data_IF_770342498448
#
_entry.id   IF_770342498448
#
_cell.length_a   1.000
_cell.length_b   1.000
_cell.length_c   1.000
_cell.angle_alpha   90.00
_cell.angle_beta   90.00
_cell.angle_gamma   90.00
#
_symmetry.space_group_name_H-M   'P 1'
#
loop_
_entity.id
_entity.type
_entity.pdbx_description
1 polymer ?
#
# COMPACT_ATOMS: atom_id res chain seq x y z
N UNK A 1 5.17 35.69 -15.60
CA UNK A 1 6.07 34.15 -15.49
C UNK A 1 5.22 33.46 -16.46
N UNK A 2 6.00 32.95 -16.95
CA UNK A 2 6.10 31.99 -18.02
C UNK A 2 5.02 30.71 -17.58
N UNK A 3 4.13 30.52 -18.06
CA UNK A 3 3.19 29.53 -17.38
C UNK A 3 3.88 28.03 -17.19
N UNK A 4 3.58 27.23 -16.24
CA UNK A 4 4.61 25.93 -16.03
C UNK A 4 4.24 24.90 -17.06
N UNK A 5 4.90 24.59 -17.80
CA UNK A 5 4.72 23.07 -18.67
C UNK A 5 4.28 22.09 -18.08
N UNK A 6 3.26 21.31 -18.23
CA UNK A 6 2.87 20.45 -17.85
C UNK A 6 3.50 18.88 -18.51
N UNK A 7 3.77 17.95 -18.23
CA UNK A 7 4.41 16.83 -18.49
C UNK A 7 3.20 15.88 -19.26
N UNK A 8 2.70 16.51 -20.05
CA UNK A 8 1.22 15.60 -20.54
C UNK A 8 1.36 15.31 -22.04
N UNK A 9 1.13 14.01 -22.53
CA UNK A 9 0.97 13.80 -23.61
C UNK A 9 -0.62 13.25 -24.28
N UNK A 10 -1.17 14.04 -25.75
CA UNK A 10 -2.19 13.12 -26.13
C UNK A 10 -1.84 12.25 -26.95
N UNK A 11 -2.07 11.33 -26.43
CA UNK A 11 -2.81 9.63 -27.55
C UNK A 11 -3.68 9.23 -27.76
N UNK A 12 -3.60 8.98 -29.13
CA UNK A 12 -4.84 7.84 -29.79
C UNK A 12 -4.86 6.83 -29.32
N UNK A 13 -5.91 6.20 -29.34
CA UNK A 13 -5.94 4.87 -29.50
C UNK A 13 -5.15 3.89 -29.42
N UNK A 14 -5.34 4.05 -31.07
CA UNK A 14 -3.81 3.07 -31.71
C UNK A 14 -2.73 2.83 -31.01
N UNK A 15 -1.96 4.12 -30.68
CA UNK A 15 -0.90 4.17 -29.84
C UNK A 15 -0.76 3.50 -28.19
N UNK A 16 -1.93 3.79 -28.22
CA UNK A 16 -2.18 3.15 -26.52
C UNK A 16 -2.64 1.69 -26.68
N UNK A 17 -3.55 0.89 -27.46
CA UNK A 17 -3.42 -0.22 -27.85
C UNK A 17 -2.83 -0.95 -27.36
N UNK A 18 -1.13 -1.42 -28.10
CA UNK A 18 -0.14 -1.96 -27.80
C UNK A 18 0.59 -2.02 -26.50
N UNK A 19 0.59 -0.38 -25.85
CA UNK A 19 0.81 -0.30 -24.50
C UNK A 19 0.00 -1.21 -23.15
N UNK A 20 -1.41 -1.06 -23.46
CA UNK A 20 -1.89 -1.42 -22.65
C UNK A 20 -2.17 -2.99 -22.68
N UNK A 21 -2.57 -3.32 -24.03
CA UNK A 21 -2.73 -4.77 -24.13
C UNK A 21 -1.65 -5.81 -23.41
N UNK A 22 -0.29 -5.15 -23.03
CA UNK A 22 0.75 -6.43 -22.49
C UNK A 22 0.32 -6.44 -21.08
N UNK A 23 -0.51 -5.63 -20.26
CA UNK A 23 -1.09 -5.32 -18.83
C UNK A 23 -2.34 -5.92 -18.81
N UNK A 24 -3.22 -5.59 -19.68
CA UNK A 24 -4.76 -5.51 -19.37
C UNK A 24 -5.48 -6.00 -20.81
N UNK A 25 -5.02 -7.47 -21.05
CA UNK A 25 -5.80 -8.37 -22.36
C UNK A 25 -7.11 -7.75 -22.81
N UNK A 26 -7.91 -8.02 -21.57
CA UNK A 26 -9.22 -8.50 -21.18
C UNK A 26 -9.90 -6.91 -21.55
N UNK A 27 -9.89 -5.80 -21.45
CA UNK A 27 -9.94 -4.64 -21.41
C UNK A 27 -9.52 -4.17 -22.96
N UNK A 28 -8.34 -4.28 -23.47
CA UNK A 28 -8.42 -4.22 -24.68
C UNK A 28 -9.27 -4.77 -26.13
N UNK A 29 -9.48 -6.25 -25.59
CA UNK A 29 -10.50 -6.65 -26.36
C UNK A 29 -11.88 -5.89 -26.46
N UNK A 30 -12.70 -5.43 -24.94
CA UNK A 30 -13.63 -4.87 -25.08
C UNK A 30 -13.11 -3.11 -25.78
N UNK A 31 -12.59 -2.59 -25.27
CA UNK A 31 -12.20 -1.44 -26.25
C UNK A 31 -12.31 -1.71 -27.91
N UNK A 32 -11.16 -2.73 -28.13
CA UNK A 32 -11.43 -2.79 -29.75
C UNK A 32 -12.87 -3.43 -30.32
N UNK A 33 -13.58 -3.73 -29.61
CA UNK A 33 -14.89 -4.18 -29.74
C UNK A 33 -16.06 -3.15 -30.28
N UNK A 34 -15.61 -1.52 -29.59
CA UNK A 34 -16.28 0.05 -29.58
C UNK A 34 -15.78 0.51 -30.87
N UNK A 35 -14.69 -0.15 -32.11
CA UNK A 35 -14.35 0.48 -33.22
C UNK A 35 -13.62 1.87 -32.82
N UNK A 36 -12.79 2.16 -31.70
CA UNK A 36 -12.46 4.07 -31.62
C UNK A 36 -11.88 4.15 -32.55
N UNK A 37 -12.43 5.59 -32.55
CA UNK A 37 -12.05 6.51 -34.32
C UNK A 37 -10.89 7.14 -33.56
N UNK A 38 -10.33 8.13 -34.50
CA UNK A 38 -8.69 8.99 -34.01
C UNK A 38 -9.23 10.13 -33.10
N UNK A 39 -10.29 9.99 -32.72
CA UNK A 39 -10.82 11.65 -31.78
C UNK A 39 -11.27 11.00 -30.14
N UNK A 40 -10.62 9.45 -30.12
CA UNK A 40 -11.01 8.89 -28.70
C UNK A 40 -9.40 8.94 -28.47
N UNK A 41 -9.19 9.77 -27.79
CA UNK A 41 -7.91 10.07 -27.00
C UNK A 41 -7.68 9.67 -25.22
N UNK A 42 -6.33 9.68 -25.28
CA UNK A 42 -6.14 9.54 -24.38
C UNK A 42 -4.90 10.36 -23.91
N UNK A 43 -5.26 10.63 -22.35
CA UNK A 43 -3.75 11.73 -21.90
C UNK A 43 -3.03 10.63 -21.15
N UNK A 44 -1.70 10.44 -21.23
CA UNK A 44 -0.33 10.07 -20.84
C UNK A 44 0.03 11.35 -19.68
N UNK A 45 0.25 10.91 -18.56
CA UNK A 45 0.79 11.19 -17.66
C UNK A 45 2.04 11.13 -16.74
N UNK A 46 3.42 11.41 -17.17
CA UNK A 46 4.86 10.84 -16.03
C UNK A 46 4.69 11.47 -14.97
N UNK A 47 4.44 10.82 -13.42
CA UNK A 47 4.65 11.40 -12.05
C UNK A 47 5.74 10.78 -11.52
N UNK A 48 6.30 11.77 -11.16
CA UNK A 48 7.86 11.20 -10.74
C UNK A 48 7.25 10.79 -8.96
N UNK A 49 8.71 10.00 -8.72
CA UNK A 49 8.26 9.30 -7.35
C UNK A 49 7.65 10.58 -6.38
N UNK A 50 7.04 10.49 -5.27
CA UNK A 50 6.53 11.31 -4.65
C UNK A 50 5.36 11.91 -4.48
N UNK A 51 5.20 12.26 -5.97
CA UNK A 51 4.10 13.40 -6.96
C UNK A 51 2.38 12.69 -6.00
N UNK A 52 2.06 14.27 -5.85
CA UNK A 52 0.58 13.69 -5.46
C UNK A 52 -0.53 13.61 -6.94
N UNK A 53 -0.86 12.71 -7.19
CA UNK A 53 -1.50 12.27 -8.46
C UNK A 53 -3.20 13.22 -7.94
N UNK A 54 -3.49 12.67 -6.74
CA UNK A 54 -4.64 13.23 -6.10
C UNK A 54 -4.42 13.66 -4.52
N UNK A 55 -5.16 14.65 -4.25
CA UNK A 55 -5.05 15.61 -2.64
C UNK A 55 -6.31 16.06 -2.17
N UNK A 56 -6.83 14.97 -1.28
CA UNK A 56 -8.12 15.21 -0.43
C UNK A 56 -9.42 15.40 -1.69
N UNK A 57 -9.72 14.55 -2.72
CA UNK A 57 -10.11 14.27 -3.90
C UNK A 57 -9.78 15.51 -5.45
N UNK A 58 -9.16 16.20 -5.26
CA UNK A 58 -8.33 16.94 -5.76
C UNK A 58 -7.36 16.33 -6.89
N UNK A 59 -7.51 16.16 -8.22
CA UNK A 59 -6.60 15.87 -9.53
C UNK A 59 -5.89 16.74 -9.35
N UNK A 60 -4.19 16.80 -9.45
CA UNK A 60 -3.04 16.68 -9.78
C UNK A 60 -2.36 16.75 -10.82
N UNK A 61 -1.97 17.44 -12.05
CA UNK A 61 -1.08 17.25 -12.51
C UNK A 61 0.54 17.73 -12.54
N UNK A 62 1.24 16.91 -13.31
CA UNK A 62 2.69 17.36 -12.72
C UNK A 62 3.43 18.18 -13.85
N UNK A 63 4.44 19.47 -13.28
CA UNK A 63 5.09 19.87 -13.89
C UNK A 63 6.07 19.85 -14.44
N UNK A 64 6.81 20.10 -15.38
CA UNK A 64 8.49 19.86 -16.19
C UNK A 64 9.63 20.29 -14.70
N UNK A 65 8.80 21.04 -13.28
CA UNK A 65 9.49 21.70 -11.95
C UNK A 65 9.62 20.28 -11.30
N UNK A 66 8.88 19.07 -11.58
CA UNK A 66 9.13 17.93 -10.80
C UNK A 66 7.98 18.38 -9.63
N UNK A 67 6.77 19.56 -9.63
CA UNK A 67 5.80 19.60 -8.87
C UNK A 67 4.53 19.55 -9.53
N UNK A 68 3.16 19.13 -8.44
CA UNK A 68 2.27 18.57 -9.09
C UNK A 68 1.30 19.91 -8.74
N UNK A 69 0.66 20.50 -9.41
CA UNK A 69 -0.80 21.69 -9.48
C UNK A 69 -1.95 21.20 -9.74
N UNK A 70 -3.03 21.35 -8.89
CA UNK A 70 -4.56 21.43 -9.08
C UNK A 70 -4.92 21.51 -10.67
N UNK A 71 -6.21 20.15 -11.05
CA UNK A 71 -6.57 20.67 -12.07
C UNK A 71 -7.21 22.15 -12.17
N UNK A 72 -7.56 22.71 -11.27
CA UNK A 72 -8.47 23.81 -11.15
C UNK A 72 -7.36 25.12 -11.62
N UNK A 73 -6.36 24.65 -11.08
CA UNK A 73 -4.92 25.86 -11.75
C UNK A 73 -5.07 26.87 -12.85
N UNK A 74 -5.19 27.71 -13.08
CA UNK A 74 -5.18 28.95 -13.89
C UNK A 74 -4.11 28.26 -14.99
N UNK A 75 -3.02 27.99 -15.12
CA UNK A 75 -1.83 27.45 -16.32
C UNK A 75 -2.47 26.33 -16.50
N UNK A 76 -3.50 25.45 -16.12
CA UNK A 76 -3.83 24.02 -16.96
C UNK A 76 -4.76 24.14 -18.22
N UNK A 77 -4.36 24.36 -19.31
CA UNK A 77 -5.14 23.96 -20.33
C UNK A 77 -6.72 23.96 -20.54
N UNK A 78 -7.52 25.04 -21.05
CA UNK A 78 -8.73 24.44 -20.91
C UNK A 78 -9.33 22.95 -21.66
N UNK A 79 -8.46 23.04 -22.52
CA UNK A 79 -8.58 21.52 -23.17
C UNK A 79 -8.55 20.01 -22.17
N UNK A 80 -7.53 20.08 -21.44
CA UNK A 80 -7.09 19.21 -20.27
C UNK A 80 -8.31 19.17 -19.21
N UNK A 81 -8.76 20.45 -18.64
CA UNK A 81 -9.94 20.57 -17.75
C UNK A 81 -10.93 20.05 -18.33
N UNK A 82 -11.68 20.16 -19.12
CA UNK A 82 -12.71 19.33 -19.73
C UNK A 82 -12.44 18.31 -20.30
N UNK A 83 -11.09 17.38 -20.45
CA UNK A 83 -10.79 16.50 -20.70
C UNK A 83 -11.38 15.65 -19.43
N UNK A 84 -10.71 16.02 -18.64
CA UNK A 84 -10.39 15.37 -17.04
C UNK A 84 -11.67 15.93 -16.12
N UNK A 85 -12.32 16.86 -16.06
CA UNK A 85 -12.96 17.44 -15.07
C UNK A 85 -14.42 16.92 -15.03
N UNK A 86 -14.75 15.51 -15.36
CA UNK A 86 -15.51 14.46 -15.41
C UNK A 86 -15.64 14.06 -14.21
N UNK A 87 -14.67 13.90 -13.12
CA UNK A 87 -15.17 13.48 -12.42
C UNK A 87 -13.72 14.07 -11.15
N UNK A 88 -13.71 14.02 -10.14
CA UNK A 88 -12.59 14.28 -9.27
C UNK A 88 -11.14 13.63 -9.52
N UNK A 89 -11.43 12.26 -10.00
CA UNK A 89 -10.26 11.17 -10.22
C UNK A 89 -10.89 10.60 -11.59
N UNK A 90 -10.43 10.96 -12.36
CA UNK A 90 -10.71 10.29 -13.92
C UNK A 90 -10.28 9.00 -13.84
N UNK A 91 -10.99 8.30 -14.68
CA UNK A 91 -10.62 6.79 -15.16
C UNK A 91 -9.38 6.55 -15.66
N UNK A 92 -8.48 6.15 -14.87
CA UNK A 92 -7.19 5.99 -14.83
C UNK A 92 -5.87 4.31 -15.06
N UNK A 93 -5.44 4.23 -16.16
CA UNK A 93 -4.52 3.31 -15.70
C UNK A 93 -3.34 3.45 -15.83
N UNK A 94 -2.14 2.66 -14.48
CA UNK A 94 -1.06 2.76 -14.43
C UNK A 94 -0.89 1.64 -15.41
N UNK A 95 0.40 2.46 -16.39
CA UNK A 95 0.95 1.30 -17.65
C UNK A 95 1.95 0.28 -17.51
N UNK A 96 3.05 1.38 -16.65
CA UNK A 96 4.44 0.60 -16.55
C UNK A 96 4.95 0.18 -15.15
N UNK A 97 3.75 -0.35 -14.71
CA UNK A 97 3.81 -1.22 -12.86
C UNK A 97 4.24 -0.57 -12.10
N UNK A 98 4.78 0.77 -12.09
CA UNK A 98 5.29 1.68 -11.09
C UNK A 98 4.10 2.33 -9.84
N UNK A 99 3.69 1.81 -8.79
CA UNK A 99 3.16 1.54 -8.01
C UNK A 99 2.49 2.94 -7.63
N UNK A 100 1.10 3.03 -7.18
CA UNK A 100 0.44 3.57 -6.53
C UNK A 100 -0.15 3.84 -5.50
N UNK A 101 -0.15 4.85 -4.09
CA UNK A 101 -0.54 4.41 -2.69
C UNK A 101 -1.64 5.77 -2.52
N UNK A 102 -2.90 4.65 -2.57
CA UNK A 102 -4.49 5.35 -1.77
C UNK A 102 -4.26 5.35 -0.07
N UNK A 103 -4.38 6.75 0.02
CA UNK A 103 -3.82 7.05 1.79
C UNK A 103 -5.37 8.10 1.82
N UNK A 104 -5.22 7.85 3.77
CA UNK A 104 -5.59 9.43 4.11
C UNK A 104 -4.89 9.82 5.41
N UNK A 105 -4.93 11.03 5.67
CA UNK A 105 -4.23 11.79 6.72
C UNK A 105 -4.69 12.40 7.81
N UNK A 106 -5.08 12.04 8.65
CA UNK A 106 -5.87 12.56 9.54
C UNK A 106 -5.01 12.78 11.21
N UNK A 107 -4.79 14.15 11.94
CA UNK A 107 -4.21 14.03 12.89
C UNK A 107 -3.39 13.68 12.97
N UNK A 108 -2.20 13.74 11.87
CA UNK A 108 -0.67 13.48 11.65
C UNK A 108 -0.53 12.10 11.59
N UNK A 109 -2.04 11.13 11.60
CA UNK A 109 -1.74 9.38 11.44
C UNK A 109 -1.65 9.57 9.75
N UNK A 110 -0.88 8.77 9.15
CA UNK A 110 -1.06 8.12 7.71
C UNK A 110 -1.92 6.78 7.73
N UNK A 111 -2.90 6.60 6.69
CA UNK A 111 -3.35 5.34 6.72
C UNK A 111 -4.10 5.15 5.38
N UNK A 112 -2.91 3.85 5.00
CA UNK A 112 -2.56 3.41 3.94
C UNK A 112 -3.94 2.79 4.20
N UNK A 113 -4.67 2.81 2.46
CA UNK A 113 -5.98 2.24 2.05
C UNK A 113 -5.91 1.30 0.86
N UNK A 114 -5.41 1.33 0.24
CA UNK A 114 -4.71 0.45 -0.56
C UNK A 114 -3.15 0.51 -1.69
N UNK A 115 -2.81 -0.36 -2.09
CA UNK A 115 -1.45 0.00 -2.74
C UNK A 115 -1.40 -0.92 -4.13
N UNK A 116 -1.34 -0.19 -5.70
CA UNK A 116 -1.83 -0.97 -6.29
C UNK A 116 -0.31 -0.52 -7.27
N UNK A 117 -0.43 -1.71 -8.14
CA UNK A 117 0.84 -1.43 -9.13
C UNK A 117 0.12 -2.77 -10.22
N UNK A 118 -0.81 -2.64 -10.54
CA UNK A 118 -1.75 -3.29 -12.09
C UNK A 118 -2.21 -1.81 -12.44
N UNK A 119 -2.66 -2.30 -13.79
CA UNK A 119 -3.29 -1.37 -14.66
C UNK A 119 -4.65 -1.48 -14.00
N UNK A 120 -5.50 0.05 -14.29
CA UNK A 120 -6.60 0.25 -14.66
C UNK A 120 -7.73 0.11 -12.92
N UNK A 121 -7.03 0.62 -11.87
CA UNK A 121 -6.94 1.25 -10.21
C UNK A 121 -7.38 2.63 -10.02
N UNK A 122 -7.17 3.52 -11.51
CA UNK A 122 -7.39 4.80 -10.76
C UNK A 122 -9.01 5.58 -11.20
N UNK A 123 -9.87 5.91 -10.14
CA UNK A 123 -11.22 6.68 -10.68
C UNK A 123 -11.85 5.77 -10.78
N UNK A 124 -11.74 4.35 -10.13
CA UNK A 124 -12.86 3.06 -10.55
C UNK A 124 -14.33 4.02 -9.19
N UNK A 125 -13.94 4.05 -8.38
CA UNK A 125 -14.72 4.33 -7.03
C UNK A 125 -15.45 5.84 -7.24
N UNK A 126 -14.71 6.59 -7.78
CA UNK A 126 -15.15 7.86 -8.32
C UNK A 126 -16.26 8.27 -9.20
N UNK A 127 -16.40 6.94 -10.44
CA UNK A 127 -17.36 6.63 -11.35
C UNK A 127 -19.06 6.22 -11.15
N UNK A 128 -18.10 4.74 -9.69
CA UNK A 128 -19.73 4.61 -9.76
C UNK A 128 -20.72 4.68 -8.03
N UNK A 129 -19.80 5.66 -7.25
CA UNK A 129 -19.76 5.80 -5.93
C UNK A 129 -19.49 7.34 -5.43
N UNK A 130 -19.51 8.08 -4.32
CA UNK A 130 -19.55 9.57 -4.43
C UNK A 130 -18.45 9.73 -4.42
N UNK A 131 -17.44 10.84 -4.13
CA UNK A 131 -16.27 10.96 -3.95
C UNK A 131 -16.08 11.36 -2.63
N UNK A 132 -14.66 9.98 -2.37
CA UNK A 132 -14.23 9.86 -0.79
C UNK A 132 -12.51 10.77 -0.92
N UNK A 133 -12.90 11.52 0.53
CA UNK A 133 -11.87 12.81 0.47
C UNK A 133 -10.47 11.76 0.61
N UNK A 134 -10.05 10.74 0.28
CA UNK A 134 -8.81 10.43 -0.32
C UNK A 134 -7.43 10.88 -0.66
N UNK A 135 -6.07 10.92 -0.31
CA UNK A 135 -5.31 11.36 -1.41
C UNK A 135 -4.65 9.93 -2.34
N UNK A 136 -3.59 10.44 -3.32
CA UNK A 136 -2.72 9.25 -3.95
C UNK A 136 -1.76 9.85 -4.26
N UNK A 137 -0.85 9.00 -3.92
CA UNK A 137 0.94 9.17 -4.40
C UNK A 137 1.60 8.35 -5.60
N UNK A 138 2.27 9.12 -6.26
CA UNK A 138 2.80 7.83 -7.32
C UNK A 138 4.22 7.27 -6.45
N UNK A 139 3.88 6.49 -6.22
CA UNK A 139 4.53 5.31 -5.46
C UNK A 139 3.92 5.68 -3.93
N UNK A 140 4.32 4.75 -3.34
CA UNK A 140 4.33 4.73 -1.47
C UNK A 140 4.26 5.84 -0.81
N UNK A 141 3.60 6.38 0.19
CA UNK A 141 3.34 7.21 0.70
C UNK A 141 4.12 6.86 2.22
N UNK A 142 3.87 5.52 2.47
CA UNK A 142 3.92 5.18 3.79
C UNK A 142 5.08 3.85 3.78
N UNK A 143 6.34 4.45 2.70
CA UNK A 143 7.31 3.73 2.99
C UNK A 143 8.34 3.96 4.25
N UNK A 144 8.96 3.09 4.91
CA UNK A 144 9.57 3.43 6.72
C UNK A 144 10.86 2.41 6.61
N UNK A 145 11.76 3.24 6.84
CA UNK A 145 13.45 2.80 6.74
C UNK A 145 13.89 2.23 8.29
N UNK A 146 13.75 0.78 8.29
CA UNK A 146 14.09 0.34 9.82
C UNK A 146 14.91 0.64 10.72
N UNK A 147 16.24 0.78 10.18
CA UNK A 147 17.57 1.22 10.97
C UNK A 147 17.26 2.93 11.55
N UNK A 148 17.39 2.74 12.73
CA UNK A 148 17.55 4.72 13.40
C UNK A 148 18.44 5.73 12.41
N UNK A 149 17.37 6.72 12.07
CA UNK A 149 18.12 7.97 10.95
C UNK A 149 18.44 8.80 11.38
N UNK A 150 18.53 9.18 12.95
CA UNK A 150 18.21 10.57 13.68
C UNK A 150 19.60 10.95 14.21
N UNK A 151 20.76 10.27 13.29
CA UNK A 151 21.73 10.96 13.33
C UNK A 151 22.11 12.41 12.37
N UNK A 152 22.50 13.07 13.23
CA UNK A 152 22.69 14.53 12.61
C UNK A 152 23.63 14.67 11.64
N UNK A 153 25.06 13.93 12.06
CA UNK A 153 26.09 14.26 11.68
C UNK A 153 25.91 13.74 9.82
N UNK A 154 25.57 12.01 10.53
CA UNK A 154 24.84 11.46 9.03
C UNK A 154 24.40 12.08 8.08
N UNK A 155 23.21 12.83 8.32
CA UNK A 155 22.27 13.02 7.97
C UNK A 155 22.67 14.19 7.03
N UNK A 156 23.67 15.15 7.75
CA UNK A 156 24.10 16.54 7.09
C UNK A 156 25.16 16.03 5.95
N UNK A 157 25.30 14.81 5.08
CA UNK A 157 26.06 14.49 4.31
C UNK A 157 24.93 13.98 3.24
N UNK A 158 23.65 13.94 3.47
CA UNK A 158 22.39 13.74 2.60
C UNK A 158 22.34 15.11 1.57
N UNK A 159 23.04 16.29 2.27
CA UNK A 159 22.88 17.34 1.41
C UNK A 159 23.45 17.53 0.37
N UNK A 160 24.52 16.77 0.01
CA UNK A 160 25.01 16.28 -1.31
C UNK A 160 24.54 15.92 -2.41
N UNK A 161 23.47 15.11 -1.72
CA UNK A 161 22.10 14.37 -2.91
C UNK A 161 21.28 15.44 -2.64
N UNK A 162 21.29 16.73 -2.46
CA UNK A 162 19.97 17.67 -2.37
C UNK A 162 18.92 17.51 -1.68
N UNK A 163 19.13 16.59 -0.59
CA UNK A 163 18.25 16.69 0.66
C UNK A 163 18.16 17.81 1.53
N UNK A 164 17.13 18.66 1.69
CA UNK A 164 17.28 20.14 2.12
C UNK A 164 16.35 19.76 3.47
N UNK A 165 15.56 18.52 3.36
CA UNK A 165 14.50 18.57 4.97
C UNK A 165 15.68 18.07 5.88
N UNK A 166 15.00 18.25 6.92
CA UNK A 166 15.48 17.83 8.51
C UNK A 166 15.57 16.46 8.49
N UNK A 167 16.02 16.33 9.76
CA UNK A 167 16.39 14.43 9.99
C UNK A 167 14.78 14.66 10.90
N UNK A 168 14.26 13.44 10.06
CA UNK A 168 13.05 12.76 10.54
C UNK A 168 13.09 11.62 11.75
N UNK A 169 12.91 11.65 12.89
CA UNK A 169 12.39 10.47 13.81
C UNK A 169 10.87 9.56 13.33
N UNK A 170 9.99 10.42 12.73
CA UNK A 170 8.93 10.02 12.50
C UNK A 170 9.08 8.89 11.36
N UNK A 171 8.32 7.85 11.18
CA UNK A 171 8.63 6.91 10.13
C UNK A 171 8.33 7.60 8.77
N UNK A 172 6.96 8.27 9.02
CA UNK A 172 5.94 8.58 8.10
C UNK A 172 6.96 9.96 7.56
N UNK A 173 7.44 10.28 8.23
CA UNK A 173 8.38 11.97 7.88
C UNK A 173 9.38 11.26 7.23
N UNK A 174 9.95 10.27 7.19
CA UNK A 174 11.20 9.57 6.20
C UNK A 174 11.19 10.04 4.56
N UNK A 175 9.43 9.86 4.31
CA UNK A 175 9.13 9.82 2.91
C UNK A 175 9.41 11.08 2.35
N UNK A 176 9.53 12.29 3.20
CA UNK A 176 10.07 13.91 2.04
C UNK A 176 11.81 13.50 2.12
N UNK A 177 12.47 13.10 2.67
CA UNK A 177 13.44 12.84 2.38
C UNK A 177 13.32 11.69 0.83
N UNK A 178 13.27 10.84 1.25
CA UNK A 178 13.19 9.73 0.04
C UNK A 178 12.81 10.54 -1.59
N UNK A 179 11.49 11.38 -1.23
CA UNK A 179 11.12 12.08 -2.32
C UNK A 179 12.73 12.79 -3.09
N UNK A 180 13.61 13.68 -1.99
CA UNK A 180 14.46 14.73 -1.87
C UNK A 180 15.30 14.16 -2.76
N UNK A 181 15.33 12.62 -2.58
CA UNK A 181 16.91 11.88 -3.17
C UNK A 181 16.81 11.18 -4.06
N UNK A 182 15.39 11.09 -4.33
CA UNK A 182 14.62 10.53 -5.61
C UNK A 182 14.67 11.63 -7.07
N UNK A 183 14.65 12.93 -6.50
CA UNK A 183 14.54 13.89 -7.23
C UNK A 183 15.66 14.49 -7.85
N UNK A 184 17.21 13.98 -6.96
CA UNK A 184 18.23 14.31 -7.56
C UNK A 184 18.66 14.27 -9.17
N UNK A 185 19.61 15.59 -9.30
CA UNK A 185 19.67 15.79 -10.76
C UNK A 185 20.29 14.39 -11.11
N UNK A 186 21.05 13.97 -10.96
CA UNK A 186 22.42 12.73 -10.94
C UNK A 186 22.05 11.67 -11.35
N UNK A 187 20.81 11.35 -11.76
CA UNK A 187 19.86 9.80 -11.24
C UNK A 187 19.97 9.56 -12.99
N UNK A 188 20.64 8.10 -13.26
CA UNK A 188 21.03 7.40 -14.40
C UNK A 188 19.76 6.84 -15.13
N UNK A 189 18.46 7.02 -14.49
CA UNK A 189 16.92 6.63 -14.58
C UNK A 189 16.27 7.24 -13.69
N UNK A 190 15.18 8.17 -14.23
CA UNK A 190 14.39 9.07 -13.38
C UNK A 190 13.03 7.76 -13.14
N UNK A 191 13.28 7.47 -11.53
CA UNK A 191 11.64 6.88 -11.01
C UNK A 191 10.47 7.59 -11.64
N UNK A 192 9.50 7.33 -12.91
CA UNK A 192 7.97 7.84 -13.18
C UNK A 192 6.92 6.80 -12.87
N UNK A 193 5.77 7.11 -12.58
CA UNK A 193 5.11 6.38 -12.56
C UNK A 193 4.05 6.76 -13.61
N UNK A 194 3.82 5.81 -14.58
CA UNK A 194 3.38 6.99 -15.65
C UNK A 194 1.30 6.28 -15.59
N UNK A 195 0.35 7.29 -15.87
CA UNK A 195 -0.76 7.11 -15.90
C UNK A 195 -1.51 7.57 -17.24
N UNK A 196 -2.21 6.52 -17.88
CA UNK A 196 -2.92 7.11 -18.89
C UNK A 196 -4.54 6.97 -18.36
N UNK A 197 -5.09 8.59 -18.28
CA UNK A 197 -6.12 8.79 -18.21
C UNK A 197 -7.28 9.07 -19.33
N UNK A 198 -8.44 8.52 -19.02
CA UNK A 198 -9.48 8.16 -20.08
C UNK A 198 -10.15 9.58 -19.96
N UNK A 199 -10.00 10.30 -21.16
CA UNK A 199 -10.93 11.35 -21.51
C UNK A 199 -12.39 11.33 -21.33
N UNK A 200 -13.15 12.56 -20.97
CA UNK A 200 -14.55 12.56 -20.98
C UNK A 200 -15.84 11.58 -21.78
N UNK A 201 -14.71 11.55 -23.23
CA UNK A 201 -15.56 11.30 -24.53
C UNK A 201 -15.55 9.36 -24.16
N UNK A 202 -14.38 8.57 -23.06
CA UNK A 202 -14.35 7.28 -23.35
C UNK A 202 -15.57 7.37 -22.30
N UNK A 203 -16.20 8.40 -21.16
CA UNK A 203 -17.05 8.11 -20.39
C UNK A 203 -17.96 8.38 -20.59
N UNK A 204 -18.55 8.99 -21.53
CA UNK A 204 -19.61 9.48 -22.64
C UNK A 204 -20.16 8.07 -23.48
N UNK A 205 -19.14 7.18 -23.90
CA UNK A 205 -19.46 6.33 -24.68
C UNK A 205 -19.78 4.74 -23.89
N UNK A 206 -18.88 4.90 -22.49
CA UNK A 206 -19.38 4.02 -21.54
C UNK A 206 -20.97 4.25 -21.32
N UNK A 207 -21.79 5.08 -20.91
CA UNK A 207 -23.06 5.81 -20.85
C UNK A 207 -23.86 5.37 -21.76
N UNK A 208 -23.62 5.08 -22.96
CA UNK A 208 -24.53 4.89 -24.01
C UNK A 208 -24.32 3.02 -24.56
N UNK A 209 -25.33 2.69 -25.13
CA UNK A 209 -25.67 1.13 -25.60
C UNK A 209 -24.54 0.08 -25.90
N UNK A 210 -23.70 0.96 -26.62
CA UNK A 210 -22.08 0.36 -27.08
C UNK A 210 -21.25 0.37 -26.28
N UNK A 211 -21.55 1.66 -25.38
CA UNK A 211 -19.82 0.84 -23.90
C UNK A 211 -20.53 0.09 -22.75
N UNK A 212 -22.35 -0.70 -22.94
CA UNK A 212 -22.32 -1.51 -21.86
C UNK A 212 -21.59 -2.99 -21.35
N UNK A 213 -20.55 -3.23 -22.44
CA UNK A 213 -19.87 -4.31 -22.06
C UNK A 213 -18.33 -3.73 -21.15
N UNK A 214 -18.30 -2.31 -21.55
CA UNK A 214 -17.29 -1.77 -20.63
C UNK A 214 -17.66 -1.57 -19.42
N UNK A 215 -18.88 -0.59 -19.81
CA UNK A 215 -19.13 -0.68 -18.31
C UNK A 215 -19.56 -2.00 -17.27
N UNK A 216 -19.86 -2.72 -17.65
CA UNK A 216 -20.11 -4.00 -16.51
C UNK A 216 -18.72 -4.90 -16.47
N UNK A 217 -17.47 -4.22 -17.11
CA UNK A 217 -15.78 -4.63 -17.01
C UNK A 217 -15.74 -3.86 -15.65
N UNK A 218 -15.65 -2.76 -15.63
CA UNK A 218 -15.48 -1.36 -14.53
C UNK A 218 -16.18 -2.27 -13.46
N UNK A 219 -17.82 -2.64 -13.60
CA UNK A 219 -18.35 -2.90 -12.51
C UNK A 219 -18.12 -3.83 -11.56
N UNK A 220 -17.72 -4.72 -12.50
CA UNK A 220 -16.62 -5.88 -11.76
C UNK A 220 -15.70 -5.33 -10.93
N UNK A 221 -14.26 -5.06 -11.60
CA UNK A 221 -13.39 -4.85 -10.74
C UNK A 221 -13.95 -3.29 -9.34
N UNK A 222 -14.40 -2.91 -9.70
CA UNK A 222 -14.98 -2.10 -8.16
C UNK A 222 -15.67 -3.07 -7.95
N UNK A 223 -16.21 -4.34 -7.81
CA UNK A 223 -16.96 -5.31 -7.29
C UNK A 223 -15.84 -6.16 -6.14
N UNK A 224 -14.90 -6.19 -7.32
CA UNK A 224 -13.62 -7.20 -6.94
C UNK A 224 -12.95 -6.27 -5.22
N UNK A 225 -12.81 -4.70 -5.58
CA UNK A 225 -12.04 -3.98 -4.77
C UNK A 225 -12.71 -3.30 -3.57
N UNK A 226 -14.48 -3.29 -3.75
CA UNK A 226 -14.94 -3.46 -2.23
C UNK A 226 -15.47 -4.17 -1.93
N UNK A 227 -15.68 -5.73 -1.57
CA UNK A 227 -15.92 -6.94 -1.29
C UNK A 227 -16.25 -6.87 0.27
N UNK A 228 -14.98 -6.04 0.80
CA UNK A 228 -14.51 -6.21 2.34
C UNK A 228 -16.01 -4.93 3.19
N UNK A 229 -15.58 -3.77 2.04
CA UNK A 229 -16.95 -2.89 2.80
C UNK A 229 -18.53 -3.48 2.63
N UNK A 230 -18.36 -4.05 1.40
CA UNK A 230 -19.85 -4.00 1.13
C UNK A 230 -20.18 -5.19 2.03
N UNK A 231 -19.89 -6.53 2.54
CA UNK A 231 -19.81 -7.55 3.33
C UNK A 231 -19.78 -6.94 5.14
N UNK A 232 -19.64 -5.61 5.07
CA UNK A 232 -19.30 -5.30 6.80
C UNK A 232 -20.20 -6.01 7.34
N UNK A 233 -21.94 -5.67 7.31
CA UNK A 233 -22.85 -5.94 7.85
C UNK A 233 -22.45 -7.61 8.47
N UNK A 234 -22.01 -8.22 7.50
CA UNK A 234 -21.74 -9.73 7.99
C UNK A 234 -20.71 -10.23 9.19
N UNK A 235 -19.43 -9.31 9.08
CA UNK A 235 -18.51 -9.18 9.59
C UNK A 235 -18.91 -8.55 10.91
N UNK A 236 -20.09 -7.42 10.98
CA UNK A 236 -20.10 -7.06 12.27
C UNK A 236 -21.10 -7.97 12.91
N UNK A 237 -21.86 -8.54 12.21
CA UNK A 237 -22.62 -9.89 13.05
C UNK A 237 -21.73 -11.61 13.79
N UNK A 238 -20.69 -11.66 12.64
CA UNK A 238 -19.97 -12.70 13.17
C UNK A 238 -19.02 -12.24 14.72
N UNK A 239 -18.69 -10.63 14.18
CA UNK A 239 -17.94 -9.89 15.74
C UNK A 239 -19.17 -10.34 16.73
N UNK A 240 -20.10 -9.58 16.86
CA UNK A 240 -21.11 -9.68 18.00
C UNK A 240 -21.23 -11.23 18.49
N UNK A 241 -22.11 -12.19 17.30
CA UNK A 241 -21.52 -13.58 18.09
C UNK A 241 -20.03 -14.06 19.17
N UNK A 242 -19.15 -13.61 18.01
CA UNK A 242 -17.65 -14.38 18.86
C UNK A 242 -17.90 -13.66 20.21
N UNK A 243 -18.18 -12.05 20.46
CA UNK A 243 -17.65 -11.68 21.60
C UNK A 243 -19.01 -11.57 22.43
N UNK A 244 -19.73 -12.63 22.28
CA UNK A 244 -20.85 -12.75 23.15
C UNK A 244 -21.02 -14.11 23.64
N UNK A 245 -19.83 -14.85 22.59
CA UNK A 245 -19.89 -16.60 22.90
C UNK A 245 -18.47 -16.09 24.41
N UNK A 246 -17.83 -14.95 23.91
CA UNK A 246 -16.54 -14.45 24.90
C UNK A 246 -17.62 -13.93 26.18
N UNK A 247 -19.11 -13.40 26.67
CA UNK A 247 -19.04 -12.70 27.50
C UNK A 247 -19.34 -13.17 29.10
N UNK A 248 -19.16 -14.91 29.27
CA UNK A 248 -19.13 -15.56 30.47
C UNK A 248 -17.39 -15.62 30.81
N UNK A 249 -16.45 -14.85 29.97
CA UNK A 249 -14.96 -15.10 30.70
C UNK A 249 -14.60 -13.57 30.38
N UNK A 250 -14.32 -13.57 32.40
CA UNK A 250 -13.90 -11.91 32.69
C UNK A 250 -13.06 -11.40 31.88
N UNK A 251 -12.49 -11.42 30.90
CA UNK A 251 -11.79 -10.69 29.87
C UNK A 251 -12.42 -9.39 28.87
N UNK A 252 -11.83 -8.84 29.34
CA UNK A 252 -12.28 -7.08 28.23
C UNK A 252 -11.02 -6.91 27.45
N UNK A 253 -10.86 -7.07 26.33
CA UNK A 253 -9.87 -6.48 25.72
C UNK A 253 -10.42 -5.26 25.36
N UNK A 254 -8.82 -4.03 25.23
CA UNK A 254 -9.34 -2.63 24.95
C UNK A 254 -9.88 -2.77 23.64
N UNK A 255 -11.25 -1.65 23.28
CA UNK A 255 -11.48 -1.70 22.20
C UNK A 255 -10.55 -1.33 21.03
N UNK A 256 -9.17 -0.84 21.19
CA UNK A 256 -7.77 -0.32 20.48
C UNK A 256 -7.32 -2.30 20.28
N UNK A 257 -7.25 -3.30 20.78
CA UNK A 257 -6.86 -4.29 20.37
C UNK A 257 -7.75 -5.17 19.75
N UNK A 258 -9.62 -5.02 19.99
CA UNK A 258 -10.13 -5.76 18.96
C UNK A 258 -10.25 -4.75 17.74
N UNK A 259 -10.01 -3.58 17.33
CA UNK A 259 -9.70 -3.10 15.97
C UNK A 259 -8.16 -3.71 15.30
N UNK A 260 -7.50 -4.10 15.72
CA UNK A 260 -5.97 -4.66 15.64
C UNK A 260 -6.67 -6.11 15.05
N UNK A 261 -7.47 -6.76 16.09
CA UNK A 261 -7.47 -8.21 16.23
C UNK A 261 -8.63 -8.26 14.71
N UNK A 262 -9.55 -7.46 14.84
CA UNK A 262 -10.27 -7.75 13.28
C UNK A 262 -10.02 -7.64 11.97
N UNK A 263 -8.66 -6.06 12.25
CA UNK A 263 -7.82 -6.27 11.47
C UNK A 263 -6.88 -6.88 10.59
N UNK A 264 -6.57 -8.29 11.22
CA UNK A 264 -5.43 -9.39 11.13
C UNK A 264 -6.42 -10.12 10.83
N UNK A 265 -8.08 -10.69 11.13
CA UNK A 265 -8.49 -11.72 10.23
C UNK A 265 -9.17 -10.93 9.16
N UNK A 266 -9.36 -9.73 8.65
CA UNK A 266 -9.26 -8.74 7.55
C UNK A 266 -8.26 -9.15 6.79
N UNK A 267 -7.16 -9.10 7.15
CA UNK A 267 -6.10 -9.49 6.21
C UNK A 267 -5.71 -10.55 5.42
N UNK A 268 -6.28 -11.68 6.66
CA UNK A 268 -6.21 -12.90 6.22
C UNK A 268 -7.41 -13.27 5.30
N UNK A 269 -8.60 -13.09 5.33
CA UNK A 269 -10.04 -13.49 4.41
C UNK A 269 -10.34 -12.32 3.65
N UNK A 270 -9.87 -11.63 3.38
CA UNK A 270 -9.90 -10.14 2.35
C UNK A 270 -8.44 -9.84 2.19
N UNK A 271 -7.68 -10.30 1.30
CA UNK A 271 -6.01 -10.17 0.89
C UNK A 271 -6.19 -9.33 0.36
N UNK A 272 -6.92 -9.08 -0.87
CA UNK A 272 -7.01 -7.91 -2.05
C UNK A 272 -7.04 -6.69 -1.37
N UNK A 273 -8.04 -6.44 -1.03
CA UNK A 273 -8.79 -5.41 -0.19
C UNK A 273 -8.27 -4.78 1.18
N UNK A 274 -7.20 -4.93 1.90
CA UNK A 274 -6.69 -4.37 3.36
C UNK A 274 -4.78 -4.74 2.59
N UNK A 275 -4.46 -3.49 3.63
CA UNK A 275 -2.81 -3.30 3.38
C UNK A 275 -2.47 -4.19 4.80
N UNK A 276 -1.07 -4.09 4.64
CA UNK A 276 -0.08 -4.64 5.66
C UNK A 276 1.15 -4.00 4.89
N UNK A 277 2.39 -4.71 5.38
CA UNK A 277 3.96 -4.31 4.75
C UNK A 277 4.59 -5.57 4.60
N UNK A 278 5.80 -5.71 3.44
CA UNK A 278 6.74 -6.52 2.97
C UNK A 278 7.74 -5.57 2.79
N UNK A 279 9.16 -6.29 3.31
CA UNK A 279 9.90 -6.13 2.92
C UNK A 279 10.80 -5.41 1.83
N UNK A 280 10.98 -4.56 1.29
CA UNK A 280 11.23 -3.98 -0.46
C UNK A 280 12.37 -5.23 -0.54
N UNK A 281 12.33 -5.02 -1.99
CA UNK A 281 12.95 -6.02 -2.34
C UNK A 281 13.52 -5.01 -4.08
N UNK A 282 14.78 -5.53 -4.86
CA UNK A 282 15.06 -4.72 -6.30
C UNK A 282 13.83 -4.54 -7.01
N UNK A 283 13.00 -5.97 -7.07
CA UNK A 283 11.96 -5.76 -8.14
C UNK A 283 10.90 -5.22 -7.87
N UNK A 284 10.88 -3.79 -6.60
CA UNK A 284 9.55 -3.43 -5.94
C UNK A 284 9.65 -2.20 -6.89
N UNK A 285 8.21 -2.15 -6.65
CA UNK A 285 7.38 -1.18 -7.80
C UNK A 285 6.89 0.44 -6.90
N UNK A 286 7.27 0.11 -5.74
CA UNK A 286 6.52 1.31 -4.80
C UNK A 286 7.08 2.30 -4.93
N UNK A 287 8.64 2.76 -5.07
CA UNK A 287 9.64 3.66 -5.46
C UNK A 287 10.94 2.95 -6.10
N UNK A 288 11.93 4.16 -6.13
CA UNK A 288 13.03 3.81 -6.57
C UNK A 288 13.88 3.05 -5.22
N UNK A 289 13.68 1.71 -4.85
CA UNK A 289 14.16 0.99 -3.73
C UNK A 289 15.41 1.73 -3.33
N UNK A 290 16.41 0.66 -4.58
CA UNK A 290 17.64 0.13 -4.57
C UNK A 290 18.92 1.74 -4.34
N UNK A 291 17.85 3.02 -5.17
CA UNK A 291 18.58 4.09 -5.11
C UNK A 291 18.78 4.80 -4.17
N UNK A 292 17.35 4.74 -3.22
CA UNK A 292 17.34 4.96 -2.02
C UNK A 292 18.80 4.50 -0.91
N UNK A 293 18.32 3.35 -0.72
CA UNK A 293 19.68 1.82 -0.02
C UNK A 293 20.45 2.04 -0.16
N UNK A 294 21.12 2.70 -1.29
CA UNK A 294 22.86 3.33 -2.04
C UNK A 294 22.76 4.26 -1.44
N UNK A 295 22.26 5.20 -0.89
CA UNK A 295 22.19 6.70 -0.46
C UNK A 295 22.23 6.38 0.58
N UNK A 296 21.89 5.13 1.39
CA UNK A 296 21.71 5.54 3.31
C UNK A 296 23.13 4.44 2.97
N UNK A 297 23.22 3.93 2.73
CA UNK A 297 24.85 2.96 2.37
C UNK A 297 25.85 3.60 2.31
N UNK A 298 26.06 4.76 1.22
CA UNK A 298 27.32 5.30 0.62
C UNK A 298 27.13 6.64 1.30
N UNK A 299 26.07 7.49 1.21
CA UNK A 299 26.17 9.08 1.47
C UNK A 299 25.90 9.42 3.09
N UNK A 300 24.77 8.54 3.90
CA UNK A 300 24.45 9.01 5.13
C UNK A 300 25.65 7.55 5.76
N UNK A 301 26.60 6.58 5.39
CA UNK A 301 27.60 5.56 5.65
C UNK A 301 26.38 4.58 6.99
N UNK A 302 25.12 3.97 6.70
CA UNK A 302 24.67 3.20 7.77
C UNK A 302 25.96 2.09 7.87
N UNK A 303 26.02 1.72 9.01
CA UNK A 303 27.35 0.91 9.21
C UNK A 303 26.59 -0.49 9.92
N UNK A 304 26.15 0.00 11.03
CA UNK A 304 25.45 -1.53 11.55
C UNK A 304 24.51 -2.51 10.97
N UNK A 305 23.47 -1.74 10.66
CA UNK A 305 22.11 -2.53 10.20
C UNK A 305 21.97 -2.45 9.28
N UNK A 306 21.50 -3.21 8.39
CA UNK A 306 20.46 -3.33 6.63
C UNK A 306 19.73 -2.56 6.60
N UNK A 307 20.00 -1.72 5.69
CA UNK A 307 18.61 -0.51 5.40
C UNK A 307 17.70 -0.90 4.90
N UNK A 308 16.67 -1.82 5.80
CA UNK A 308 15.64 -2.12 5.05
C UNK A 308 14.56 -1.29 5.32
N UNK A 309 13.83 -1.22 4.08
CA UNK A 309 12.49 -0.55 3.81
C UNK A 309 11.30 -1.61 4.01
N UNK A 310 10.71 -1.11 4.45
CA UNK A 310 8.77 -1.73 4.80
C UNK A 310 8.04 -1.04 3.32
N UNK A 311 7.33 -1.27 2.74
CA UNK A 311 6.67 -1.03 1.81
C UNK A 311 5.32 -1.88 2.03
N UNK A 312 4.18 -0.87 1.46
CA UNK A 312 2.49 -1.52 1.69
C UNK A 312 2.50 -1.98 0.59
N UNK A 313 1.92 -3.11 1.71
CA UNK A 313 1.23 -4.23 -0.09
C UNK A 313 0.08 -5.16 0.94
N UNK A 314 -0.73 -6.08 -0.39
CA UNK A 314 -2.07 -6.63 0.25
C UNK A 314 -0.75 -8.11 0.48
N UNK A 315 -1.70 -9.13 1.49
CA UNK A 315 -1.26 -9.97 1.55
C UNK A 315 -1.77 -10.92 0.23
N UNK A 316 -0.81 -11.79 -0.10
CA UNK A 316 -1.24 -12.85 -1.15
C UNK A 316 -1.25 -11.65 -2.70
N UNK A 317 -1.28 -10.68 -2.84
CA UNK A 317 -0.59 -9.73 -3.52
C UNK A 317 -0.15 -11.00 -4.93
N UNK A 318 -0.22 -10.53 -6.52
CA UNK A 318 -0.40 -11.26 -7.40
C UNK A 318 0.34 -12.78 -7.24
N UNK A 319 -0.51 -13.51 -6.69
CA UNK A 319 0.01 -14.84 -6.04
C UNK A 319 1.03 -15.35 -5.57
N UNK A 320 1.48 -14.22 -4.83
CA UNK A 320 2.94 -14.34 -4.34
C UNK A 320 2.51 -15.20 -2.52
N UNK A 321 3.28 -16.27 -2.43
CA UNK A 321 3.34 -16.70 -1.11
C UNK A 321 4.28 -16.19 -0.22
N UNK A 322 4.63 -14.91 -0.43
CA UNK A 322 5.26 -13.70 0.29
C UNK A 322 4.66 -13.46 1.98
N UNK A 323 5.49 -13.46 2.91
CA UNK A 323 4.87 -13.10 4.30
C UNK A 323 4.78 -11.63 4.16
N UNK A 324 3.46 -10.97 5.36
CA UNK A 324 3.62 -9.64 5.33
C UNK A 324 3.59 -9.30 6.61
N UNK A 325 4.08 -8.17 7.23
CA UNK A 325 4.03 -7.78 8.74
C UNK A 325 3.44 -6.63 9.00
N UNK A 326 2.46 -7.13 10.13
CA UNK A 326 1.76 -5.89 10.58
C UNK A 326 2.16 -5.29 12.06
N UNK A 327 2.81 -4.02 11.93
CA UNK A 327 3.36 -3.59 13.31
C UNK A 327 2.21 -3.17 13.65
N UNK A 328 2.00 -3.55 15.31
CA UNK A 328 1.09 -3.16 16.23
C UNK A 328 1.04 -1.47 16.46
N UNK A 329 2.34 -1.11 16.72
CA UNK A 329 2.58 0.75 17.50
C UNK A 329 2.44 1.48 16.42
N UNK A 330 2.46 1.10 15.08
CA UNK A 330 2.01 2.28 13.94
C UNK A 330 0.35 1.19 13.09
N UNK A 331 -0.49 1.09 13.90
CA UNK A 331 -1.51 0.32 13.00
C UNK A 331 -2.29 1.10 11.65
N UNK A 332 -2.32 0.24 10.49
CA UNK A 332 -2.90 1.16 9.38
C UNK A 332 -4.68 1.03 9.33
N UNK A 333 -5.01 0.32 10.73
CA UNK A 333 -6.77 0.29 10.63
C UNK A 333 -7.24 1.47 10.49
N UNK A 334 -8.27 1.69 9.63
CA UNK A 334 -8.97 3.02 9.74
C UNK A 334 -10.15 2.90 10.83
N UNK A 335 -10.36 2.44 11.23
CA UNK A 335 -11.34 2.03 12.03
C UNK A 335 -10.70 2.33 13.69
N UNK A 336 -9.36 2.85 13.60
CA UNK A 336 -9.07 2.27 15.31
C UNK A 336 -9.52 3.43 16.33
N UNK A 337 -9.76 2.75 17.06
CA UNK A 337 -10.26 3.49 18.38
C UNK A 337 -8.27 4.16 18.86
N UNK A 338 -8.52 5.55 19.30
CA UNK A 338 -6.98 6.01 20.03
C UNK A 338 -6.84 5.10 20.98
N UNK A 339 -5.16 4.69 20.67
CA UNK A 339 -5.33 4.27 21.92
C UNK A 339 -5.11 5.06 23.50
N UNK A 340 -5.74 4.84 24.29
CA UNK A 340 -5.99 5.65 25.10
C UNK A 340 -4.61 6.01 26.54
N UNK A 341 -3.90 6.86 26.79
CA UNK A 341 -2.62 7.13 27.77
C UNK A 341 -2.48 6.00 28.35
N UNK A 342 -3.16 5.54 29.00
CA UNK A 342 -3.05 4.54 30.41
C UNK A 342 -2.85 3.16 29.24
N UNK A 343 -2.57 2.79 28.10
CA UNK A 343 -2.73 1.59 27.44
C UNK A 343 -1.08 0.87 27.50
N UNK A 344 -1.83 -0.45 28.08
CA UNK A 344 -0.51 -1.88 28.46
C UNK A 344 0.73 -1.27 27.53
N UNK A 345 1.53 -2.49 27.75
CA UNK A 345 2.69 -2.56 27.45
C UNK A 345 2.50 -3.16 25.86
N UNK A 346 3.07 -2.81 24.69
CA UNK A 346 3.11 -3.30 23.55
C UNK A 346 3.28 -5.19 23.47
N UNK A 347 3.57 -5.59 24.40
CA UNK A 347 3.92 -6.72 25.09
C UNK A 347 2.36 -7.44 25.87
N UNK A 348 1.75 -6.45 26.32
CA UNK A 348 0.92 -7.44 26.69
C UNK A 348 -0.20 -7.19 25.87
N UNK A 349 -0.06 -6.31 24.54
CA UNK A 349 -0.91 -5.99 23.75
C UNK A 349 -0.99 -7.25 22.72
N UNK A 350 0.07 -7.56 22.58
CA UNK A 350 0.74 -9.10 21.58
C UNK A 350 0.23 -10.04 22.64
N UNK A 351 0.10 -10.10 23.68
CA UNK A 351 -0.48 -11.37 24.63
C UNK A 351 -1.90 -11.11 24.50
N UNK A 352 -2.72 -10.36 24.35
CA UNK A 352 -4.15 -10.47 24.35
C UNK A 352 -4.16 -10.53 22.98
N UNK A 353 -3.89 -9.75 21.92
CA UNK A 353 -3.99 -10.30 20.19
C UNK A 353 -3.96 -12.09 20.40
N UNK A 354 -2.69 -12.76 20.46
CA UNK A 354 -2.44 -14.29 20.87
C UNK A 354 -3.95 -15.15 21.60
N UNK A 355 -4.25 -14.57 22.51
CA UNK A 355 -5.13 -15.12 23.18
C UNK A 355 -6.55 -14.58 22.32
N UNK A 356 -6.54 -13.69 21.57
CA UNK A 356 -7.85 -13.16 21.11
C UNK A 356 -8.05 -13.73 19.61
N UNK A 357 -6.49 -14.68 18.99
CA UNK A 357 -6.52 -15.48 17.72
C UNK A 357 -7.04 -16.54 18.62
N UNK A 358 -6.71 -17.24 19.04
CA UNK A 358 -6.71 -18.94 19.86
C UNK A 358 -8.37 -18.82 20.26
N UNK A 359 -8.47 -17.74 20.77
CA UNK A 359 -10.36 -17.79 21.65
C UNK A 359 -10.82 -17.97 19.91
N UNK A 360 -10.49 -17.01 19.07
CA UNK A 360 -11.55 -17.01 17.68
C UNK A 360 -11.43 -18.16 17.31
N UNK A 361 -10.41 -19.11 16.85
CA UNK A 361 -10.09 -20.18 16.42
C UNK A 361 -10.78 -21.34 16.86
N UNK A 362 -10.72 -21.10 18.20
CA UNK A 362 -12.03 -22.45 19.38
C UNK A 362 -13.26 -21.85 19.23
N UNK A 363 -13.71 -20.81 19.24
CA UNK A 363 -15.17 -20.26 18.75
C UNK A 363 -15.77 -20.55 17.92
N UNK A 364 -14.80 -20.74 16.93
CA UNK A 364 -15.20 -21.47 15.44
C UNK A 364 -15.10 -22.83 15.35
N UNK A 365 -14.44 -23.58 15.77
CA UNK A 365 -14.46 -24.84 15.33
C UNK A 365 -15.43 -25.43 16.64
N UNK A 366 -16.16 -24.82 17.88
CA UNK A 366 -17.15 -25.10 18.24
C UNK A 366 -18.33 -24.89 17.76
N UNK A 367 -18.08 -23.96 16.69
CA UNK A 367 -19.40 -23.87 16.15
C UNK A 367 -20.66 -22.85 16.78
N UNK A 368 -19.68 -21.73 17.89
CA UNK A 368 -20.29 -20.86 18.44
C UNK A 368 -20.66 -18.78 17.62
N UNK A 369 -19.32 -19.15 16.51
CA UNK A 369 -19.49 -17.97 15.71
C UNK A 369 -20.68 -18.27 14.60
N UNK A 370 -21.34 -17.84 14.48
CA UNK A 370 -22.45 -17.32 13.06
C UNK A 370 -21.35 -16.99 11.91
N UNK A 371 -20.90 -17.82 10.98
CA UNK A 371 -20.28 -17.34 9.84
C UNK A 371 -20.72 -17.60 8.51
N UNK A 372 -21.16 -16.37 8.29
CA UNK A 372 -21.87 -16.23 6.44
C UNK A 372 -20.87 -15.58 5.52
N UNK A 373 -19.60 -15.98 5.74
CA UNK A 373 -18.64 -15.30 4.71
C UNK A 373 -17.82 -16.21 4.63
N UNK A 374 -17.37 -16.51 2.90
CA UNK A 374 -17.18 -17.11 2.65
C UNK A 374 -15.04 -17.61 3.04
N UNK A 375 -14.77 -18.51 3.34
CA UNK A 375 -13.27 -18.72 3.47
C UNK A 375 -13.37 -18.15 4.80
N UNK A 376 -13.76 -17.71 5.88
CA UNK A 376 -13.37 -17.01 7.36
C UNK A 376 -12.79 -18.84 7.99
N UNK A 377 -13.72 -20.15 8.08
CA UNK A 377 -13.39 -21.02 8.78
C UNK A 377 -12.25 -21.73 8.53
N UNK A 378 -11.88 -21.54 7.00
CA UNK A 378 -10.38 -21.91 6.69
C UNK A 378 -9.15 -21.18 6.80
N UNK A 379 -9.29 -19.95 7.29
CA UNK A 379 -8.02 -19.12 7.82
C UNK A 379 -7.43 -19.67 8.46
N UNK A 380 -7.54 -20.33 9.69
CA UNK A 380 -6.62 -20.86 10.51
C UNK A 380 -6.16 -22.30 10.05
N UNK A 381 -6.59 -22.85 8.92
CA UNK A 381 -5.69 -23.97 8.25
C UNK A 381 -4.81 -23.59 7.11
N UNK A 382 -5.09 -22.25 6.89
CA UNK A 382 -4.60 -22.13 5.59
C UNK A 382 -3.52 -20.90 6.57
N UNK A 383 -3.42 -19.48 7.25
CA UNK A 383 -2.41 -18.51 7.39
C UNK A 383 -2.07 -19.64 8.88
N UNK A 384 -1.18 -18.90 8.96
CA UNK A 384 0.42 -18.18 10.16
C UNK A 384 0.12 -17.20 10.53
N UNK A 385 -0.44 -17.25 11.66
CA UNK A 385 0.27 -15.52 12.51
C UNK A 385 1.60 -15.90 13.58
N UNK A 386 2.59 -15.31 13.34
CA UNK A 386 4.00 -15.59 14.05
C UNK A 386 4.10 -13.72 14.86
N UNK A 387 4.15 -14.26 15.92
CA UNK A 387 4.44 -12.80 16.93
C UNK A 387 5.94 -12.59 17.42
N UNK A 388 5.92 -11.84 16.93
CA UNK A 388 7.30 -11.12 17.30
C UNK A 388 7.81 -9.77 18.68
N UNK A 389 8.50 -9.86 19.34
CA UNK A 389 8.85 -8.97 20.24
C UNK A 389 10.18 -8.89 20.46
N UNK A 390 10.61 -7.29 20.92
CA UNK A 390 12.11 -7.18 21.22
C UNK A 390 12.40 -7.42 21.98
N UNK A 391 11.85 -7.78 23.47
CA UNK A 391 12.41 -8.76 24.77
C UNK A 391 12.75 -9.89 24.45
N UNK A 392 11.82 -10.66 23.46
CA UNK A 392 11.81 -12.15 23.28
C UNK A 392 11.25 -12.97 24.19
N UNK A 393 10.99 -14.07 24.14
CA UNK A 393 10.56 -15.04 25.22
C UNK A 393 9.72 -14.38 26.45
N UNK A 394 8.68 -14.32 26.07
CA UNK A 394 7.73 -13.61 26.82
C UNK A 394 6.82 -14.76 27.11
N UNK A 395 6.56 -15.98 26.21
CA UNK A 395 5.73 -17.05 26.35
C UNK A 395 6.19 -17.95 24.70
N UNK A 396 5.93 -19.36 25.27
CA UNK A 396 6.54 -20.26 23.78
C UNK A 396 5.71 -19.39 22.32
N UNK A 397 4.54 -18.60 22.52
CA UNK A 397 3.98 -17.95 21.57
C UNK A 397 4.84 -16.85 20.70
N UNK A 398 5.50 -15.79 21.48
CA UNK A 398 5.94 -14.23 21.10
C UNK A 398 7.18 -14.94 20.83
N UNK A 399 8.05 -14.91 19.69
CA UNK A 399 9.93 -14.66 19.23
C UNK A 399 10.45 -13.23 19.36
N UNK A 400 11.89 -13.21 19.45
CA UNK A 400 12.35 -12.60 19.37
C UNK A 400 12.08 -11.61 18.16
N UNK A 401 12.18 -10.34 17.98
CA UNK A 401 12.30 -9.66 16.90
C UNK A 401 13.46 -10.56 15.69
N UNK A 402 14.38 -10.28 16.49
CA UNK A 402 15.90 -11.03 15.87
C UNK A 402 15.37 -12.13 15.12
N UNK A 403 14.65 -13.18 15.36
CA UNK A 403 14.34 -14.33 14.46
C UNK A 403 13.89 -14.08 13.62
N UNK A 404 13.03 -13.11 13.09
CA UNK A 404 12.14 -12.14 11.93
C UNK A 404 13.20 -12.76 10.15
N UNK A 405 14.12 -12.26 10.05
CA UNK A 405 14.98 -12.61 9.22
C UNK A 405 15.40 -14.24 8.64
N UNK A 406 15.20 -15.34 9.87
CA UNK A 406 15.01 -16.95 9.59
C UNK A 406 13.63 -17.01 8.70
N UNK A 407 12.76 -16.72 8.67
CA UNK A 407 11.60 -16.89 8.06
C UNK A 407 11.52 -16.04 6.95
N UNK A 408 12.66 -15.28 6.59
CA UNK A 408 12.15 -13.94 5.19
C UNK A 408 13.65 -13.31 5.41
N UNK A 409 14.34 -13.86 4.10
CA UNK A 409 16.06 -12.95 3.90
C UNK A 409 15.77 -11.60 3.37
N UNK A 410 14.64 -11.10 2.65
CA UNK A 410 14.69 -9.70 2.47
C UNK A 410 14.48 -8.76 3.47
N UNK A 411 14.26 -9.07 4.82
CA UNK A 411 14.30 -8.40 5.62
C UNK A 411 15.94 -8.11 6.00
N UNK A 412 17.10 -8.67 5.52
CA UNK A 412 18.22 -7.74 5.40
C UNK A 412 19.01 -7.86 3.85
N UNK A 413 18.00 -7.67 3.37
CA UNK A 413 18.28 -7.22 1.83
C UNK A 413 19.34 -6.25 1.90
N UNK A 414 20.52 -6.46 0.73
CA UNK A 414 21.27 -5.02 0.72
C UNK A 414 21.33 -5.25 -0.90
N UNK A 415 21.61 -3.55 -1.67
CA UNK A 415 21.39 -3.31 -2.75
C UNK A 415 22.67 -3.63 -3.84
N UNK A 416 22.73 -4.10 -4.86
CA UNK A 416 24.33 -4.53 -5.63
C UNK A 416 24.58 -5.77 -4.83
N UNK A 417 25.99 -5.63 -5.36
CA UNK A 417 26.80 -6.78 -4.96
C UNK A 417 27.16 -7.05 -3.12
N UNK A 418 26.25 -7.94 -3.03
CA UNK A 418 26.54 -8.53 -1.31
C UNK A 418 28.15 -7.95 -0.67
N UNK A 419 28.92 -8.64 -1.16
CA UNK A 419 30.31 -8.16 -0.91
C UNK A 419 30.75 -7.13 -0.72
N UNK A 420 30.03 -5.77 -1.17
CA UNK A 420 30.75 -4.67 -0.89
C UNK A 420 30.35 -4.05 0.28
N UNK A 421 29.17 -4.62 1.02
CA UNK A 421 28.82 -4.07 1.81
C UNK A 421 29.02 -4.69 2.74
N UNK A 422 29.73 -5.89 3.22
CA UNK A 422 29.81 -7.08 4.60
C UNK A 422 28.43 -7.40 5.16
N UNK A 423 28.22 -8.26 5.93
CA UNK A 423 27.28 -8.48 6.71
C UNK A 423 26.42 -7.59 7.86
N UNK A 424 25.25 -7.25 7.51
CA UNK A 424 24.43 -6.61 8.21
C UNK A 424 23.45 -6.79 9.17
N UNK A 425 23.25 -6.60 10.17
CA UNK A 425 22.26 -6.56 11.19
C UNK A 425 20.93 -5.99 10.72
N UNK A 426 19.46 -7.24 10.72
CA UNK A 426 18.50 -6.75 10.90
C UNK A 426 18.20 -6.00 12.15
N UNK A 427 16.88 -4.61 12.34
CA UNK A 427 16.84 -3.60 12.74
C UNK A 427 15.86 -4.22 13.82
N UNK A 428 16.40 -5.35 14.54
CA UNK A 428 15.00 -5.54 15.25
C UNK A 428 14.26 -4.86 16.80
N UNK A 429 15.16 -4.20 16.86
CA UNK A 429 14.31 -2.91 18.00
C UNK A 429 13.95 -1.44 17.40
N UNK A 430 13.68 -1.90 15.87
CA UNK A 430 13.01 -0.37 15.21
C UNK A 430 11.24 -0.58 15.85
N UNK A 431 10.69 0.69 15.77
CA UNK A 431 9.69 1.30 16.14
C UNK A 431 8.57 0.10 15.61
N UNK A 432 9.18 -0.33 13.95
CA UNK A 432 8.07 -1.56 13.39
C UNK A 432 8.25 -2.94 13.59
N UNK A 433 9.65 -3.33 13.94
CA UNK A 433 10.21 -4.32 14.26
C UNK A 433 9.78 -4.97 15.83
N UNK A 434 9.65 -3.69 17.11
CA UNK A 434 10.04 -4.00 18.15
C UNK A 434 8.87 -5.07 18.72
N UNK A 435 7.57 -4.84 18.20
CA UNK A 435 6.34 -5.45 18.52
C UNK A 435 5.52 -5.66 17.19
N UNK A 436 5.64 -6.30 16.24
CA UNK A 436 5.35 -6.98 15.01
C UNK A 436 4.24 -8.59 14.59
N UNK A 437 3.43 -8.79 13.99
CA UNK A 437 3.02 -9.54 13.58
C UNK A 437 3.31 -10.07 12.14
N UNK A 438 3.99 -11.40 11.72
CA UNK A 438 4.14 -11.83 10.49
C UNK A 438 2.46 -12.52 10.01
N UNK A 439 2.17 -12.45 9.50
CA UNK A 439 1.43 -12.99 8.36
C UNK A 439 1.77 -14.02 7.48
N UNK A 440 1.44 -15.21 7.33
CA UNK A 440 1.93 -16.06 5.90
C UNK A 440 1.52 -17.32 5.63
N UNK A 441 1.36 -18.21 4.50
CA UNK A 441 0.76 -19.53 4.38
C UNK A 441 1.29 -20.22 5.26
N UNK A 442 0.18 -21.22 5.69
CA UNK A 442 1.16 -22.49 6.19
C UNK A 442 1.58 -23.16 4.81
N UNK A 443 2.62 -24.00 4.95
CA UNK A 443 3.16 -24.59 3.69
C UNK A 443 2.62 -25.81 4.10
N UNK A 444 1.53 -26.33 2.98
CA UNK A 444 1.10 -27.44 3.21
C UNK A 444 2.21 -28.53 3.61
N UNK A 445 1.88 -29.45 4.39
CA UNK A 445 3.15 -30.32 4.61
C UNK A 445 2.67 -31.68 3.25
N UNK A 446 2.86 -31.65 2.31
CA UNK A 446 3.23 -32.70 1.26
C UNK A 446 3.90 -34.02 2.19
N UNK A 447 3.41 -34.61 2.74
CA UNK A 447 3.89 -35.88 3.24
C UNK A 447 4.44 -36.65 2.07
N UNK A 448 5.65 -36.72 2.31
CA UNK A 448 6.34 -37.58 1.03
C UNK A 448 5.95 -38.91 1.69
N UNK A 449 5.32 -39.72 0.96
CA UNK A 449 5.10 -40.91 0.96
C UNK A 449 6.29 -41.83 1.91
#
# INVERSE_FOLDING_TARGET
>A
MRAPNLSIEELSYCKVRDIVKKNTPDLIKILDELSPNKNLTLLKVAYPFGSLILDKAILHLPTEKYESIPLSHPDVPSKIKESLGYSNLPLGCVINKRGIEIYMETLGKLHSIAFFNSPLNLGLWEIFSPPTPFSISAGARSLMLLPKISDNSAHANLKSCGVSSSSSCSPFGQWQIFREIASHANQPIPWRCEVLFFTKKWIDIMHSPAGIKLRYYLLNKVWEQTEYNRNRFLYDEMWESFFRSLSHRRIKPISYIIDIFRHLIALASCPKTTVAYKPASSTDTAGPIDQILRVYLEVYKLKTYAPTIMIPCHFLADNSKDAVYYPIQNPTCWDSAPKSRDSISAKKDLECLVWLLDAFQNELKHGNVNVCIPGINEIFDKVNFDFFHSDGNLNDRIQPSSNMPLGDKNLVYLPGNSNQYGERKFADRSSFARSCIRISLKQNSTITH
#
